data_IF_286080126061
#
_entry.id   IF_286080126061
#
_cell.length_a   1.000
_cell.length_b   1.000
_cell.length_c   1.000
_cell.angle_alpha   90.00
_cell.angle_beta   90.00
_cell.angle_gamma   90.00
#
_symmetry.space_group_name_H-M   'P 1'
#
loop_
_entity.id
_entity.type
_entity.pdbx_description
1 polymer ?
#
# COMPACT_ATOMS: atom_id res chain seq x y z
N UNK A 1 14.52 25.55 4.82
CA UNK A 1 13.90 24.88 3.73
C UNK A 1 12.96 25.58 2.40
N UNK A 2 13.13 25.84 1.74
CA UNK A 2 12.34 26.29 0.56
C UNK A 2 10.72 25.07 0.96
N UNK A 3 9.76 26.03 1.05
CA UNK A 3 8.10 25.25 1.15
C UNK A 3 8.43 24.55 -0.29
N UNK A 4 7.83 23.55 -0.53
CA UNK A 4 7.76 22.84 -1.96
C UNK A 4 6.14 23.19 -2.12
N UNK A 5 5.92 23.71 -3.25
CA UNK A 5 4.47 24.11 -4.12
C UNK A 5 3.65 23.03 -3.91
N UNK A 6 2.67 23.59 -3.39
CA UNK A 6 1.67 22.32 -3.10
C UNK A 6 0.94 21.68 -4.54
N UNK A 7 0.99 20.57 -4.55
CA UNK A 7 0.49 19.50 -5.32
C UNK A 7 -1.05 19.15 -5.31
N UNK A 8 -1.23 18.92 -4.41
CA UNK A 8 -2.93 18.33 -3.84
C UNK A 8 -3.51 19.84 -3.75
N UNK A 9 -4.62 20.26 -4.76
CA UNK A 9 -5.64 21.07 -4.91
C UNK A 9 -7.21 20.65 -4.38
N UNK A 10 -7.73 21.16 -3.61
CA UNK A 10 -9.07 20.58 -3.50
C UNK A 10 -9.60 20.26 -4.57
N UNK A 11 -9.42 20.25 -5.74
CA UNK A 11 -10.75 20.62 -6.84
C UNK A 11 -9.27 18.92 -7.73
N UNK A 12 -8.31 18.51 -6.82
CA UNK A 12 -7.63 17.13 -7.57
C UNK A 12 -7.88 16.36 -6.92
N UNK A 13 -7.66 16.58 -5.43
CA UNK A 13 -8.60 15.50 -4.16
C UNK A 13 -10.18 15.03 -4.45
N UNK A 14 -11.26 15.91 -5.12
CA UNK A 14 -12.11 15.93 -5.29
C UNK A 14 -12.58 14.62 -6.72
N UNK A 15 -11.31 15.08 -7.55
CA UNK A 15 -11.37 14.41 -8.88
C UNK A 15 -10.85 13.09 -8.78
N UNK A 16 -9.67 12.76 -7.40
CA UNK A 16 -9.26 11.55 -7.44
C UNK A 16 -10.12 10.67 -6.71
N UNK A 17 -11.40 11.02 -5.92
CA UNK A 17 -12.49 10.26 -4.75
C UNK A 17 -13.30 10.26 -5.77
N UNK A 18 -13.95 10.86 -7.05
CA UNK A 18 -15.15 10.72 -7.72
C UNK A 18 -14.66 9.85 -9.27
N UNK A 19 -13.62 9.29 -8.82
CA UNK A 19 -12.76 8.58 -10.16
C UNK A 19 -13.65 7.32 -10.30
N UNK A 20 -14.24 7.26 -12.04
CA UNK A 20 -15.16 6.13 -11.96
C UNK A 20 -14.45 4.80 -11.59
N UNK A 21 -15.08 3.74 -11.08
CA UNK A 21 -14.41 2.36 -10.73
C UNK A 21 -13.75 2.48 -9.70
N UNK A 22 -13.30 3.05 -9.04
CA UNK A 22 -12.41 3.15 -7.99
C UNK A 22 -13.38 2.93 -6.74
N UNK A 23 -12.35 1.72 -6.17
CA UNK A 23 -13.65 0.78 -4.89
C UNK A 23 -13.36 2.27 -3.28
N UNK A 24 -14.75 2.56 -3.26
CA UNK A 24 -14.81 3.23 -1.92
C UNK A 24 -13.90 2.82 -1.01
N UNK A 25 -13.40 4.05 -0.42
CA UNK A 25 -12.63 3.78 1.16
C UNK A 25 -10.98 3.34 0.32
N UNK A 26 -10.40 3.81 -1.12
CA UNK A 26 -9.18 2.86 -1.28
C UNK A 26 -8.31 4.52 -2.03
N UNK A 27 -9.25 5.47 -2.42
CA UNK A 27 -8.67 6.62 -3.07
C UNK A 27 -7.38 7.22 -1.71
N UNK A 28 -7.77 7.38 -0.68
CA UNK A 28 -6.34 8.06 0.26
C UNK A 28 -5.29 7.28 -0.04
N UNK A 29 -5.09 6.11 0.27
CA UNK A 29 -3.62 5.19 0.40
C UNK A 29 -3.55 4.90 -0.58
N UNK A 30 -3.77 4.79 -2.34
CA UNK A 30 -3.40 4.92 -2.97
C UNK A 30 -2.82 6.30 -3.75
N UNK A 31 -3.29 7.77 -3.04
CA UNK A 31 -2.78 8.83 -3.29
C UNK A 31 -1.47 9.05 -2.74
N UNK A 32 -1.59 8.73 -1.39
CA UNK A 32 -0.46 8.72 -0.22
C UNK A 32 0.88 8.08 -0.50
N UNK A 33 0.60 6.65 -1.33
CA UNK A 33 1.64 5.80 -2.33
C UNK A 33 2.28 6.23 -3.45
N UNK A 34 0.96 7.07 -4.07
CA UNK A 34 1.77 7.96 -5.43
C UNK A 34 2.62 8.75 -5.11
N UNK A 35 2.33 9.62 -3.76
CA UNK A 35 3.00 10.94 -3.48
C UNK A 35 4.35 10.67 -2.66
N UNK A 36 4.52 9.45 -2.39
CA UNK A 36 5.60 8.66 -1.52
C UNK A 36 6.16 8.33 -2.39
N UNK A 37 6.26 7.36 -3.78
CA UNK A 37 7.02 7.62 -4.64
C UNK A 37 7.34 8.38 -5.64
N UNK A 38 6.72 9.63 -5.27
CA UNK A 38 7.00 10.77 -6.29
C UNK A 38 7.61 11.91 -5.08
N UNK A 39 8.52 11.46 -4.19
CA UNK A 39 9.07 11.63 -2.44
C UNK A 39 8.20 12.87 -2.39
N UNK A 40 7.22 13.40 -1.73
CA UNK A 40 6.51 14.37 -2.05
C UNK A 40 5.73 13.27 -0.39
N UNK A 41 6.31 13.51 0.42
CA UNK A 41 6.09 13.55 2.18
C UNK A 41 5.11 14.52 2.63
N UNK A 42 5.60 15.94 2.61
CA UNK A 42 5.20 16.82 2.52
C UNK A 42 3.54 16.88 2.69
N UNK A 43 2.66 16.77 1.40
CA UNK A 43 1.68 16.55 1.14
C UNK A 43 0.45 15.51 2.12
N UNK A 44 1.11 14.56 2.43
CA UNK A 44 0.70 13.26 3.26
C UNK A 44 -0.53 13.60 4.38
N UNK A 45 -0.19 14.67 5.35
CA UNK A 45 -0.93 15.94 6.34
C UNK A 45 -2.33 15.83 5.55
N UNK A 46 -2.21 16.39 4.56
CA UNK A 46 -3.35 16.62 3.63
C UNK A 46 -4.69 15.83 3.25
N UNK A 47 -3.43 14.87 2.87
CA UNK A 47 -4.58 13.63 2.37
C UNK A 47 -5.00 12.72 3.58
N UNK A 48 -4.29 12.74 4.57
CA UNK A 48 -4.98 12.07 5.79
C UNK A 48 -6.09 13.15 6.58
N UNK A 49 -5.84 14.06 6.36
CA UNK A 49 -7.36 15.11 7.04
C UNK A 49 -8.34 15.10 6.37
N UNK A 50 -8.06 14.99 5.02
CA UNK A 50 -8.88 14.91 3.95
C UNK A 50 -10.09 13.58 4.06
N UNK A 51 -9.13 12.45 4.37
CA UNK A 51 -9.92 10.99 4.73
C UNK A 51 -10.63 10.97 5.48
N UNK A 52 -10.25 11.51 7.19
CA UNK A 52 -10.89 11.35 8.28
C UNK A 52 -12.21 12.74 8.48
N UNK A 53 -12.09 13.15 7.50
CA UNK A 53 -12.94 14.27 7.55
C UNK A 53 -12.60 15.86 8.11
N UNK A 54 -11.62 16.37 8.11
CA UNK A 54 -10.99 17.66 8.93
C UNK A 54 -10.74 18.36 7.62
N UNK A 55 -11.43 18.34 6.55
CA UNK A 55 -11.08 18.92 5.28
C UNK A 55 -12.41 19.02 4.24
N UNK A 56 -13.00 19.78 4.74
CA UNK A 56 -14.40 20.59 4.03
C UNK A 56 -15.38 20.11 3.30
N UNK A 57 -16.44 19.42 3.90
CA UNK A 57 -18.15 20.03 3.65
C UNK A 57 -18.92 19.27 2.49
N UNK A 58 -18.41 19.05 1.62
CA UNK A 58 -18.78 17.99 -0.18
C UNK A 58 -18.94 16.92 -0.24
N UNK A 59 -19.08 15.72 0.69
CA UNK A 59 -19.89 14.39 0.61
C UNK A 59 -21.34 14.43 2.07
N UNK A 60 -22.64 14.24 1.21
CA UNK A 60 -23.68 14.02 2.57
C UNK A 60 -23.73 12.75 3.58
N UNK A 61 -22.18 12.80 3.75
CA UNK A 61 -21.89 11.19 4.59
C UNK A 61 -21.05 12.46 5.68
N UNK A 62 -21.59 12.02 6.73
CA UNK A 62 -21.10 13.29 8.01
C UNK A 62 -19.57 12.38 8.30
N UNK A 63 -18.54 13.01 9.44
CA UNK A 63 -17.52 13.15 9.52
C UNK A 63 -17.24 11.55 10.08
N UNK A 64 -16.46 11.04 9.28
CA UNK A 64 -16.41 9.31 9.72
C UNK A 64 -16.15 9.01 11.08
N UNK A 65 -16.47 7.27 11.58
CA UNK A 65 -16.67 7.20 12.98
C UNK A 65 -15.54 7.58 13.61
N UNK A 66 -15.52 7.12 14.54
CA UNK A 66 -13.85 7.15 15.30
C UNK A 66 -13.30 5.45 14.57
N UNK A 67 -13.83 4.58 14.65
CA UNK A 67 -13.24 3.34 14.14
C UNK A 67 -13.20 3.54 12.57
N UNK A 68 -13.85 4.10 11.98
CA UNK A 68 -13.48 4.35 10.70
C UNK A 68 -11.86 5.31 10.65
N UNK A 69 -11.77 6.61 10.97
CA UNK A 69 -10.78 7.33 10.97
C UNK A 69 -9.91 6.57 11.65
N UNK A 70 -9.62 5.83 12.81
CA UNK A 70 -8.56 4.41 12.79
C UNK A 70 -8.21 3.28 11.98
N UNK A 71 -9.14 2.95 11.47
CA UNK A 71 -9.03 1.99 10.16
C UNK A 71 -9.02 2.51 8.68
N UNK A 72 -8.70 4.05 8.73
CA UNK A 72 -8.33 5.12 7.70
C UNK A 72 -7.10 5.33 8.07
N UNK A 73 -6.22 5.22 9.37
CA UNK A 73 -5.03 5.53 9.90
C UNK A 73 -4.35 4.46 9.82
N UNK A 74 -4.64 3.12 9.73
CA UNK A 74 -4.11 1.58 9.84
C UNK A 74 -3.50 1.13 8.20
N UNK A 75 -5.03 1.89 7.40
CA UNK A 75 -4.83 1.83 5.83
C UNK A 75 -3.67 2.32 5.57
N UNK A 76 -3.38 3.33 5.78
CA UNK A 76 -2.41 4.38 5.08
C UNK A 76 -1.24 3.70 5.58
N UNK A 77 -0.70 3.41 6.75
CA UNK A 77 0.15 3.03 7.20
C UNK A 77 0.53 2.02 6.61
N UNK A 78 0.02 0.84 6.85
CA UNK A 78 0.09 -0.01 5.63
C UNK A 78 0.30 0.02 4.42
N UNK A 79 -0.05 0.89 3.83
CA UNK A 79 0.40 1.17 2.02
C UNK A 79 1.62 1.49 1.84
N UNK A 80 1.49 2.28 3.10
CA UNK A 80 3.64 2.89 3.14
C UNK A 80 4.05 1.83 3.25
N UNK A 81 3.98 1.46 4.12
CA UNK A 81 5.32 -0.02 4.55
C UNK A 81 5.32 -1.10 3.09
N UNK A 82 3.58 -1.33 2.75
CA UNK A 82 3.74 -2.19 1.50
C UNK A 82 4.97 -1.28 0.43
N UNK A 83 4.65 -0.28 -0.18
CA UNK A 83 5.26 0.33 -0.59
C UNK A 83 6.90 0.84 -0.42
N UNK A 84 7.31 0.14 0.32
CA UNK A 84 8.33 0.22 0.41
C UNK A 84 9.14 -1.25 -0.41
N UNK A 85 8.58 -2.16 -0.51
CA UNK A 85 9.27 -2.93 -1.73
C UNK A 85 9.09 -2.68 -2.98
N UNK A 86 8.50 -1.29 -3.83
CA UNK A 86 9.30 -1.49 -5.00
C UNK A 86 9.12 0.13 -4.70
N UNK A 87 8.96 0.95 -4.09
CA UNK A 87 9.39 2.52 -3.93
C UNK A 87 11.02 3.02 -3.09
N UNK A 88 11.67 1.85 -2.45
CA UNK A 88 12.59 1.99 -1.48
C UNK A 88 12.13 2.51 -0.31
N UNK A 89 13.00 1.99 1.00
CA UNK A 89 12.62 1.97 2.20
C UNK A 89 12.81 3.43 2.84
N UNK A 90 13.71 4.87 2.28
CA UNK A 90 13.87 5.93 2.50
C UNK A 90 12.39 6.80 2.34
N UNK A 91 11.91 6.53 0.80
CA UNK A 91 11.10 7.24 0.69
C UNK A 91 9.54 6.79 1.22
N UNK A 92 9.32 5.81 2.29
CA UNK A 92 8.39 5.41 3.03
C UNK A 92 8.33 6.01 4.47
N UNK A 93 9.89 5.57 4.74
CA UNK A 93 10.42 6.30 6.08
C UNK A 93 9.74 7.55 6.04
N UNK A 94 10.07 8.40 5.00
CA UNK A 94 10.05 10.20 5.36
C UNK A 94 8.51 10.09 5.05
N UNK A 95 7.47 9.27 4.61
CA UNK A 95 6.48 9.15 4.12
C UNK A 95 5.41 9.21 5.80
N UNK A 96 5.86 7.85 6.20
CA UNK A 96 5.38 7.57 7.52
C UNK A 96 5.88 8.84 8.60
N UNK A 97 6.78 9.43 8.79
CA UNK A 97 6.93 10.28 9.62
C UNK A 97 6.75 11.43 9.24
N UNK A 98 6.22 11.85 8.50
CA UNK A 98 4.93 13.16 7.85
C UNK A 98 3.60 12.82 8.31
N UNK A 99 3.32 11.66 7.91
CA UNK A 99 2.00 10.90 8.27
C UNK A 99 1.77 11.01 9.58
N UNK A 100 2.98 10.52 10.50
CA UNK A 100 2.81 10.63 11.66
C UNK A 100 2.32 12.07 12.22
N UNK A 101 3.21 12.84 12.08
CA UNK A 101 3.03 14.54 12.69
C UNK A 101 1.73 14.99 12.23
N UNK A 102 0.81 14.71 11.48
CA UNK A 102 -0.83 14.88 11.07
C UNK A 102 -1.34 13.78 11.87
N UNK A 103 -1.05 12.57 12.77
CA UNK A 103 -1.97 11.74 13.48
C UNK A 103 -2.31 12.02 14.63
N UNK A 104 -3.26 12.24 15.03
CA UNK A 104 -3.59 12.07 16.75
C UNK A 104 -3.24 11.16 17.17
N UNK A 105 -2.71 11.41 18.32
CA UNK A 105 -2.43 10.37 19.24
C UNK A 105 -2.75 9.23 19.69
N UNK A 106 -4.34 9.17 19.36
CA UNK A 106 -5.77 8.27 19.88
C UNK A 106 -5.70 7.44 18.45
N UNK A 107 -5.25 8.16 17.20
CA UNK A 107 -4.90 7.20 15.83
C UNK A 107 -4.09 6.40 15.75
N UNK A 108 -3.12 6.46 16.26
CA UNK A 108 -1.59 5.84 16.53
C UNK A 108 -1.49 4.10 17.39
N UNK A 109 -1.02 3.75 16.93
CA UNK A 109 -1.14 2.25 17.48
C UNK A 109 0.84 2.26 18.04
N UNK A 110 0.21 2.14 19.31
CA UNK A 110 1.89 1.86 20.04
C UNK A 110 2.81 0.61 19.77
N UNK A 111 4.09 0.54 19.74
CA UNK A 111 5.02 -0.76 19.57
C UNK A 111 4.73 -1.79 20.91
N UNK A 112 4.58 -2.93 19.97
CA UNK A 112 4.10 -4.08 20.82
C UNK A 112 2.87 -4.59 21.35
N UNK A 113 2.01 -3.67 21.15
CA UNK A 113 0.71 -4.11 21.12
C UNK A 113 -0.28 -5.07 20.92
N UNK A 114 1.23 -5.98 19.96
CA UNK A 114 0.37 -7.23 19.14
C UNK A 114 -0.39 -7.33 18.20
N UNK A 115 -0.67 -5.82 17.77
CA UNK A 115 -1.98 -5.48 16.94
C UNK A 115 -1.47 -5.53 15.44
N UNK A 116 0.01 -5.41 15.34
CA UNK A 116 0.68 -5.64 14.20
C UNK A 116 1.18 -7.38 13.49
N UNK A 117 0.73 -7.44 12.64
CA UNK A 117 1.08 -9.21 12.28
C UNK A 117 2.80 -9.31 11.74
N UNK A 118 2.92 -7.86 11.47
CA UNK A 118 4.70 -8.11 10.78
C UNK A 118 5.41 -8.47 12.05
N UNK A 119 4.62 -8.27 13.63
CA UNK A 119 5.72 -8.63 14.65
C UNK A 119 5.31 -9.61 15.24
N UNK A 120 4.18 -10.18 14.79
CA UNK A 120 3.62 -12.12 14.93
C UNK A 120 4.22 -12.78 13.57
N UNK A 121 4.72 -12.34 12.84
CA UNK A 121 5.27 -13.01 11.74
C UNK A 121 6.96 -13.24 11.76
N UNK A 122 8.05 -12.07 12.53
CA UNK A 122 8.83 -12.61 12.97
C UNK A 122 8.79 -13.02 14.67
N UNK A 123 7.75 -13.19 15.29
CA UNK A 123 8.43 -13.63 16.84
C UNK A 123 7.53 -14.95 16.82
N UNK A 124 6.18 -15.13 16.36
CA UNK A 124 5.37 -16.30 16.82
C UNK A 124 4.82 -17.63 15.87
N UNK A 125 5.29 -16.50 14.33
CA UNK A 125 4.95 -17.17 13.28
C UNK A 125 6.25 -17.92 12.69
N UNK A 126 6.10 -18.86 12.39
CA UNK A 126 7.23 -19.71 11.72
C UNK A 126 7.34 -19.46 10.70
N UNK A 127 9.09 -19.16 10.35
CA UNK A 127 9.68 -18.74 9.01
C UNK A 127 9.28 -19.61 7.85
N UNK A 128 8.71 -20.92 7.75
CA UNK A 128 8.61 -21.43 6.53
C UNK A 128 7.09 -21.09 6.30
N UNK A 129 6.31 -20.62 7.34
CA UNK A 129 4.49 -20.29 7.24
C UNK A 129 4.60 -19.36 6.12
N UNK A 130 5.12 -17.90 6.70
CA UNK A 130 5.50 -17.09 6.31
C UNK A 130 5.80 -16.59 4.59
N UNK A 131 7.19 -17.68 4.68
CA UNK A 131 7.35 -18.09 3.33
C UNK A 131 6.87 -18.43 2.07
N UNK A 132 5.84 -19.77 2.70
CA UNK A 132 4.25 -20.75 1.86
C UNK A 132 3.81 -19.34 1.64
N UNK A 133 2.99 -18.20 2.38
CA UNK A 133 2.06 -17.64 2.12
C UNK A 133 2.21 -16.59 1.33
N UNK A 134 3.66 -15.96 1.25
CA UNK A 134 4.56 -15.30 0.10
C UNK A 134 4.14 -16.10 -1.05
N UNK A 135 4.99 -17.22 -0.80
CA UNK A 135 4.70 -18.01 -2.26
C UNK A 135 3.34 -18.00 -2.59
N UNK A 136 2.45 -18.42 -2.21
CA UNK A 136 0.98 -18.35 -2.36
C UNK A 136 0.73 -17.28 -2.73
N UNK A 137 0.85 -16.51 -2.50
CA UNK A 137 0.50 -14.58 -2.75
C UNK A 137 1.34 -14.29 -4.35
N UNK A 138 2.66 -14.68 -4.47
CA UNK A 138 2.88 -14.30 -5.22
C UNK A 138 2.80 -15.35 -6.92
N UNK A 139 2.21 -16.30 -6.90
CA UNK A 139 1.39 -17.04 -7.26
C UNK A 139 0.43 -16.95 -7.78
N UNK A 140 -0.84 -16.16 -6.63
CA UNK A 140 -1.76 -15.65 -7.62
C UNK A 140 -1.46 -14.55 -8.01
N UNK A 141 -0.73 -13.66 -8.09
CA UNK A 141 -0.15 -12.58 -8.52
C UNK A 141 0.21 -13.12 -9.79
N UNK A 142 1.13 -13.65 -10.51
CA UNK A 142 2.07 -13.78 -11.67
C UNK A 142 1.12 -15.01 -12.15
N UNK A 143 -0.02 -15.75 -11.61
CA UNK A 143 -0.51 -17.17 -12.06
C UNK A 143 0.44 -18.15 -12.60
N UNK A 144 0.09 -18.28 -13.87
CA UNK A 144 0.53 -19.88 -14.97
C UNK A 144 2.30 -19.07 -15.01
N UNK A 145 2.55 -17.56 -14.60
CA UNK A 145 3.99 -17.21 -15.15
C UNK A 145 4.96 -17.43 -14.29
N UNK A 146 4.53 -17.29 -12.93
CA UNK A 146 4.73 -17.77 -11.67
C UNK A 146 6.16 -18.47 -11.48
N UNK A 147 5.93 -19.47 -11.76
CA UNK A 147 7.38 -20.24 -11.65
C UNK A 147 8.42 -19.80 -12.35
N UNK A 148 8.19 -19.29 -14.34
CA UNK A 148 8.96 -18.99 -15.18
C UNK A 148 9.59 -17.23 -14.34
N UNK A 149 9.46 -16.42 -14.06
CA UNK A 149 9.13 -15.06 -13.50
C UNK A 149 10.53 -15.63 -12.18
N UNK A 150 10.00 -16.20 -11.18
CA UNK A 150 10.97 -16.60 -9.88
C UNK A 150 12.68 -17.41 -10.46
N UNK A 151 12.09 -18.22 -11.38
CA UNK A 151 13.45 -18.70 -11.81
C UNK A 151 14.35 -18.03 -12.45
N UNK A 152 13.90 -17.18 -13.41
CA UNK A 152 14.66 -16.43 -13.93
C UNK A 152 15.47 -15.01 -12.38
N UNK A 153 14.60 -14.66 -11.16
CA UNK A 153 15.19 -14.33 -10.53
C UNK A 153 16.53 -15.09 -9.69
N UNK A 154 16.52 -16.47 -9.81
CA UNK A 154 17.30 -17.15 -9.10
C UNK A 154 18.13 -17.00 -10.07
N UNK A 155 18.07 -17.41 -11.10
CA UNK A 155 19.36 -17.47 -12.29
C UNK A 155 20.04 -16.17 -13.02
N UNK A 156 19.71 -15.31 -12.06
CA UNK A 156 19.96 -13.39 -12.74
C UNK A 156 21.03 -13.01 -12.82
N UNK A 157 22.18 -14.24 -12.07
CA UNK A 157 23.55 -14.34 -12.12
C UNK A 157 23.68 -13.59 -10.65
N UNK A 158 22.95 -13.22 -9.53
CA UNK A 158 22.11 -12.55 -8.56
C UNK A 158 21.59 -13.12 -7.58
N UNK A 159 22.57 -14.57 -7.12
CA UNK A 159 21.68 -15.82 -6.40
C UNK A 159 20.78 -15.04 -5.55
N UNK A 160 21.15 -14.24 -4.79
CA UNK A 160 20.21 -13.68 -3.52
C UNK A 160 19.07 -12.66 -4.11
N UNK A 161 18.93 -12.52 -5.60
CA UNK A 161 17.43 -11.75 -6.18
C UNK A 161 16.36 -12.57 -6.06
N UNK A 162 16.64 -13.98 -5.98
CA UNK A 162 15.26 -14.56 -5.54
C UNK A 162 15.01 -14.90 -4.20
N UNK A 163 16.29 -14.74 -3.66
CA UNK A 163 16.02 -14.87 -1.95
C UNK A 163 15.36 -13.68 -1.46
N UNK A 164 15.57 -12.44 -2.01
CA UNK A 164 15.00 -11.42 -1.50
C UNK A 164 13.46 -11.39 -2.08
N UNK A 165 13.06 -11.13 -2.90
CA UNK A 165 11.73 -11.50 -3.32
C UNK A 165 11.39 -12.81 -2.77
N UNK A 166 11.52 -13.81 -2.20
CA UNK A 166 10.84 -14.26 -1.43
C UNK A 166 10.59 -14.00 0.27
N UNK A 167 11.35 -13.06 0.27
CA UNK A 167 11.58 -12.41 1.74
C UNK A 167 10.45 -11.47 1.22
N UNK A 168 10.89 -10.17 0.38
CA UNK A 168 9.81 -8.96 0.50
C UNK A 168 7.93 -9.77 0.25
N UNK A 169 7.77 -10.85 -0.40
CA UNK A 169 6.31 -11.52 -1.08
C UNK A 169 6.19 -12.02 0.58
N UNK A 170 7.35 -12.62 1.44
CA UNK A 170 6.58 -13.21 2.62
C UNK A 170 6.47 -12.38 3.53
N UNK A 171 7.58 -11.55 4.30
CA UNK A 171 7.05 -10.37 5.08
C UNK A 171 6.60 -9.04 4.84
N UNK A 172 6.63 -8.86 3.52
CA UNK A 172 5.99 -7.42 3.26
C UNK A 172 4.74 -7.33 2.68
N UNK A 173 4.56 -8.24 1.98
CA UNK A 173 3.27 -8.11 0.83
C UNK A 173 2.29 -9.08 1.06
N UNK A 174 2.51 -10.50 1.53
CA UNK A 174 1.11 -11.17 1.71
C UNK A 174 0.77 -11.81 2.78
N UNK A 175 1.13 -10.25 3.98
CA UNK A 175 0.28 -10.11 4.90
C UNK A 175 -1.04 -9.53 4.37
N UNK A 176 -2.27 -9.87 4.60
CA UNK A 176 -3.22 -9.14 4.22
C UNK A 176 -4.53 -8.64 4.77
N UNK A 177 -4.45 -8.98 6.14
CA UNK A 177 -5.26 -8.16 7.41
C UNK A 177 -5.57 -6.94 7.39
N UNK A 178 -4.41 -5.89 6.67
CA UNK A 178 -5.38 -4.39 6.91
C UNK A 178 -5.55 -3.93 5.14
N UNK A 179 -4.58 -4.75 4.31
CA UNK A 179 -5.01 -4.42 2.66
C UNK A 179 -5.32 -5.63 2.54
N UNK A 180 -6.46 -5.69 1.62
CA UNK A 180 -6.70 -6.92 0.77
C UNK A 180 -5.57 -7.17 -0.29
N UNK A 181 -5.43 -8.39 -1.17
CA UNK A 181 -4.65 -8.45 -2.16
C UNK A 181 -4.86 -7.80 -3.33
N UNK A 182 -6.16 -7.00 -3.61
CA UNK A 182 -6.28 -6.40 -4.47
C UNK A 182 -5.96 -5.01 -4.08
N UNK A 183 -5.82 -4.59 -2.76
CA UNK A 183 -5.51 -3.18 -1.97
C UNK A 183 -4.30 -3.04 -2.10
N UNK A 184 -3.52 -4.43 -1.93
CA UNK A 184 -1.93 -4.59 -1.61
C UNK A 184 -1.29 -4.53 -3.55
N UNK A 185 -2.03 -5.00 -4.56
CA UNK A 185 -1.86 -4.63 -5.84
C UNK A 185 -2.21 -3.03 -6.19
N UNK A 186 -3.12 -2.29 -5.92
CA UNK A 186 -3.33 -1.14 -6.08
C UNK A 186 -1.90 -0.41 -5.52
N UNK A 187 -1.13 -0.38 -4.54
CA UNK A 187 -0.04 -0.16 -3.46
C UNK A 187 0.86 -0.12 -4.40
N UNK A 188 1.06 -1.51 -5.28
CA UNK A 188 2.17 -1.48 -5.89
C UNK A 188 2.01 -0.66 -6.97
N UNK A 189 0.99 -0.46 -7.67
CA UNK A 189 0.49 0.32 -9.11
C UNK A 189 0.26 1.12 -9.00
N UNK A 190 0.32 1.85 -7.98
CA UNK A 190 0.44 3.56 -7.22
C UNK A 190 1.73 4.34 -7.01
N UNK A 191 2.57 3.22 -6.74
CA UNK A 191 4.25 3.02 -6.55
C UNK A 191 5.06 2.76 -8.01
N UNK A 192 4.68 2.25 -8.94
CA UNK A 192 5.56 2.04 -9.69
C UNK A 192 4.96 2.78 -11.04
N UNK A 193 3.81 3.31 -11.60
CA UNK A 193 3.54 4.35 -12.69
C UNK A 193 4.29 5.09 -12.49
N UNK A 194 4.11 6.11 -11.32
CA UNK A 194 4.91 7.06 -11.28
C UNK A 194 6.57 7.23 -11.44
N UNK A 195 7.53 5.68 -11.26
CA UNK A 195 8.91 5.58 -11.68
C UNK A 195 8.61 5.15 -13.04
N UNK A 196 8.23 4.95 -13.49
CA UNK A 196 8.43 4.60 -15.14
C UNK A 196 8.37 3.15 -15.19
N UNK A 197 8.24 1.92 -14.16
CA UNK A 197 8.81 0.74 -14.16
C UNK A 197 7.26 0.03 -14.99
N UNK A 198 7.61 0.04 -16.37
CA UNK A 198 6.52 -0.11 -17.08
C UNK A 198 6.39 -2.15 -17.14
N UNK A 199 7.36 -2.77 -17.43
CA UNK A 199 7.38 -4.46 -17.09
C UNK A 199 6.47 -5.05 -16.04
N UNK A 200 6.93 -4.46 -14.44
CA UNK A 200 5.91 -5.04 -13.79
C UNK A 200 4.08 -4.25 -13.87
N UNK A 201 4.35 -3.32 -14.60
CA UNK A 201 2.84 -2.99 -14.28
C UNK A 201 2.08 -3.62 -15.39
N UNK A 202 1.91 -4.17 -15.84
CA UNK A 202 1.29 -5.32 -17.24
C UNK A 202 1.00 -6.78 -16.31
N UNK A 203 1.54 -6.78 -15.46
CA UNK A 203 1.47 -8.61 -14.75
C UNK A 203 0.65 -7.98 -13.77
N UNK A 204 0.45 -6.90 -12.99
CA UNK A 204 -0.38 -6.92 -12.22
C UNK A 204 -1.52 -6.14 -12.50
N UNK A 205 -1.76 -5.22 -13.82
CA UNK A 205 -3.17 -5.29 -13.97
C UNK A 205 -4.03 -6.44 -14.27
N UNK A 206 -3.51 -7.66 -14.88
CA UNK A 206 -4.27 -9.10 -15.24
C UNK A 206 -4.77 -9.17 -14.14
N UNK A 207 -3.94 -9.81 -12.45
CA UNK A 207 -4.44 -9.63 -11.54
C UNK A 207 -5.78 -9.08 -10.93
N UNK A 208 -5.43 -7.58 -10.88
CA UNK A 208 -6.84 -6.78 -10.59
C UNK A 208 -7.98 -7.27 -11.24
N UNK A 209 -7.84 -7.23 -12.92
CA UNK A 209 -8.41 -7.89 -13.47
C UNK A 209 -9.58 -8.69 -13.35
N UNK A 210 -9.16 -10.02 -12.87
CA UNK A 210 -9.47 -11.03 -12.25
C UNK A 210 -9.94 -11.30 -11.21
N UNK A 211 -9.53 -10.21 -10.15
CA UNK A 211 -10.19 -10.49 -8.56
C UNK A 211 -11.38 -9.20 -8.74
N UNK A 212 -11.08 -8.31 -9.59
CA UNK A 212 -12.69 -7.52 -9.51
C UNK A 212 -13.57 -7.89 -10.05
N UNK A 213 -13.42 -8.60 -11.10
CA UNK A 213 -14.77 -9.34 -11.90
C UNK A 213 -15.18 -10.82 -11.05
N UNK A 214 -14.25 -11.17 -9.93
CA UNK A 214 -14.67 -12.43 -9.05
C UNK A 214 -15.65 -11.52 -7.76
N UNK A 215 -15.21 -10.31 -7.36
CA UNK A 215 -15.89 -9.99 -6.21
C UNK A 215 -17.53 -9.38 -6.49
N UNK A 216 -17.26 -9.09 -7.78
CA UNK A 216 -18.53 -8.60 -8.42
C UNK A 216 -19.80 -9.72 -8.97
N UNK A 217 -19.39 -11.32 -8.54
CA UNK A 217 -20.02 -12.45 -8.79
C UNK A 217 -20.58 -12.71 -7.55
N UNK A 218 -20.43 -12.36 -6.35
CA UNK A 218 -21.52 -12.01 -4.85
C UNK A 218 -21.99 -11.07 -5.05
#
# INVERSE_FOLDING_TARGET
MTAMKPILTPALLAAIRKQPGLPGNTWYFITATTLSALNRPDELPEVFKNAIGEGSDTTGNGVPSRDDQLRISRRLREALLKASAVGGMPKSINALMSLKSATPEDLLDEPGMGTSLRHRDIHDTAPAQVLERGQAFFQAIYGKISRRIMGQLDRSGAPDLGLLARLTYGYVLSNTDVLTPAETSFVLIASLIPQDVSVFLEQLRRCTKAKCDADAKL
#
